data_IF_193390937703
#
_entry.id   IF_193390937703
#
_cell.length_a   1.000
_cell.length_b   1.000
_cell.length_c   1.000
_cell.angle_alpha   90.00
_cell.angle_beta   90.00
_cell.angle_gamma   90.00
#
_symmetry.space_group_name_H-M   'P 1'
#
loop_
_entity.id
_entity.type
_entity.pdbx_description
1 polymer ?
#
# COMPACT_ATOMS: atom_id res chain seq x y z
N UNK A 1 65.77 18.87 16.50
CA UNK A 1 65.22 19.60 17.57
C UNK A 1 63.63 20.29 17.07
N UNK A 2 62.68 19.34 17.38
CA UNK A 2 60.68 19.91 17.30
C UNK A 2 60.92 19.90 15.75
N UNK A 3 59.72 18.62 15.75
CA UNK A 3 58.76 17.83 14.93
C UNK A 3 57.59 18.96 15.45
N UNK A 4 56.78 19.73 14.18
CA UNK A 4 55.55 20.20 14.57
C UNK A 4 54.62 19.11 12.93
N UNK A 5 54.06 18.15 13.84
CA UNK A 5 52.87 17.70 13.18
C UNK A 5 51.55 18.13 13.56
N UNK A 6 51.13 18.93 12.74
CA UNK A 6 49.64 19.39 12.44
C UNK A 6 48.85 18.63 12.17
N UNK A 7 47.99 17.50 13.50
CA UNK A 7 46.95 16.76 12.92
C UNK A 7 45.92 17.82 12.82
N UNK A 8 45.70 17.62 11.03
CA UNK A 8 44.61 18.23 10.83
C UNK A 8 43.56 17.20 11.09
N UNK A 9 42.50 17.11 12.08
CA UNK A 9 41.45 16.65 12.29
C UNK A 9 40.37 16.73 11.22
N UNK A 10 40.11 15.80 10.31
CA UNK A 10 38.71 16.53 9.53
C UNK A 10 37.90 15.51 9.73
N UNK A 11 37.10 16.66 10.35
CA UNK A 11 35.39 16.64 11.50
C UNK A 11 34.56 15.70 9.60
N UNK A 12 34.82 14.77 10.00
CA UNK A 12 33.82 13.45 9.20
C UNK A 12 32.43 14.22 9.51
N UNK A 13 31.29 14.98 9.04
CA UNK A 13 29.85 15.16 9.67
C UNK A 13 29.29 14.03 8.50
N UNK A 14 29.32 13.14 9.33
CA UNK A 14 28.38 12.37 9.21
C UNK A 14 26.81 12.75 9.02
N UNK A 15 26.67 13.55 7.56
CA UNK A 15 25.16 13.65 7.55
C UNK A 15 24.45 11.99 7.92
N UNK A 16 23.72 11.96 8.99
CA UNK A 16 22.72 11.28 9.43
C UNK A 16 21.28 11.66 8.51
N UNK A 17 21.37 11.59 7.16
CA UNK A 17 20.65 11.71 6.59
C UNK A 17 19.10 10.66 7.31
N UNK A 18 18.24 11.05 8.30
CA UNK A 18 17.45 10.57 8.63
C UNK A 18 16.37 9.93 7.20
N UNK A 19 16.50 8.60 6.74
CA UNK A 19 15.87 8.34 6.04
C UNK A 19 14.20 8.36 6.61
N UNK A 20 13.56 9.59 6.49
CA UNK A 20 11.87 9.06 7.62
C UNK A 20 11.55 8.54 6.13
N UNK A 21 11.13 6.74 7.13
CA UNK A 21 9.68 6.23 6.08
C UNK A 21 9.09 6.95 5.93
N UNK A 22 8.55 7.45 4.95
CA UNK A 22 7.03 8.19 4.71
C UNK A 22 6.30 6.93 4.62
N UNK A 23 5.42 6.84 5.65
CA UNK A 23 4.55 5.96 6.06
C UNK A 23 3.51 6.16 5.20
N UNK A 24 2.90 5.01 4.41
CA UNK A 24 2.09 5.18 3.56
C UNK A 24 0.40 5.53 4.20
N UNK A 25 0.11 6.47 4.15
CA UNK A 25 -1.11 7.02 4.73
C UNK A 25 -2.22 5.85 3.59
N UNK A 26 -2.94 5.38 3.76
CA UNK A 26 -4.03 4.71 3.53
C UNK A 26 -5.45 4.90 3.06
N UNK A 27 -5.22 5.82 4.94
CA UNK A 27 -6.67 6.92 5.06
C UNK A 27 -7.70 7.60 4.00
N UNK A 28 -6.39 7.97 3.13
CA UNK A 28 -6.62 9.11 1.94
C UNK A 28 -7.76 8.63 0.84
N UNK A 29 -7.62 7.28 0.80
CA UNK A 29 -8.77 6.48 -0.17
C UNK A 29 -9.82 6.34 0.19
N UNK A 30 -9.99 6.36 1.33
CA UNK A 30 -11.63 6.30 1.77
C UNK A 30 -12.28 6.79 1.33
N UNK A 31 -13.85 6.54 0.90
CA UNK A 31 -14.83 7.13 0.20
C UNK A 31 -14.24 6.84 -1.50
N UNK A 32 -13.62 6.90 -2.47
CA UNK A 32 -12.75 7.08 -3.32
C UNK A 32 -13.72 5.69 -4.12
N UNK A 33 -13.75 5.74 -5.69
CA UNK A 33 -13.96 4.55 -6.28
C UNK A 33 -12.91 3.56 -6.16
N UNK A 34 -13.08 2.58 -6.15
CA UNK A 34 -11.95 1.61 -6.24
C UNK A 34 -11.30 1.46 -7.61
N UNK A 35 -12.29 1.68 -9.06
CA UNK A 35 -11.02 1.80 -10.17
C UNK A 35 -10.38 2.59 -10.09
N UNK A 36 -10.79 4.08 -9.78
CA UNK A 36 -9.71 5.27 -9.13
C UNK A 36 -8.35 4.74 -8.74
N UNK A 37 -8.61 4.14 -7.36
CA UNK A 37 -7.39 3.36 -6.77
C UNK A 37 -6.66 2.44 -7.24
N UNK A 38 -7.24 1.59 -7.75
CA UNK A 38 -6.68 0.32 -8.69
C UNK A 38 -5.70 1.43 -9.89
N UNK A 39 -6.24 1.86 -10.54
CA UNK A 39 -5.09 2.81 -11.42
C UNK A 39 -4.24 3.68 -10.90
N UNK A 40 -4.56 4.17 -10.35
CA UNK A 40 -3.28 4.86 -9.20
C UNK A 40 -2.49 4.37 -9.00
N UNK A 41 -2.59 2.44 -8.02
CA UNK A 41 -2.02 1.82 -7.66
C UNK A 41 -0.85 0.60 -8.82
N UNK A 42 -2.03 0.56 -9.48
CA UNK A 42 -0.66 -0.14 -10.95
C UNK A 42 -0.23 0.97 -11.72
N UNK A 43 -0.65 2.30 -11.91
CA UNK A 43 0.11 2.90 -12.47
C UNK A 43 1.71 3.60 -11.57
N UNK A 44 2.12 3.42 -9.99
CA UNK A 44 2.35 3.82 -9.06
C UNK A 44 3.59 2.46 -8.89
N UNK A 45 3.30 1.43 -9.98
CA UNK A 45 4.14 0.01 -9.71
C UNK A 45 3.53 -0.99 -8.91
N UNK A 46 2.72 -0.86 -8.18
CA UNK A 46 2.04 -1.91 -7.04
C UNK A 46 1.18 -2.88 -8.25
N UNK A 47 1.29 -4.03 -7.27
CA UNK A 47 0.14 -5.27 -8.20
C UNK A 47 -0.62 -5.77 -7.44
N UNK A 48 -2.14 -6.24 -8.11
CA UNK A 48 -2.94 -7.09 -7.12
C UNK A 48 -2.86 -7.97 -6.69
N UNK A 49 -2.57 -8.29 -5.74
CA UNK A 49 -2.80 -9.98 -4.72
C UNK A 49 -3.55 -10.74 -5.21
N UNK A 50 -3.22 -11.63 -5.86
CA UNK A 50 -4.19 -12.84 -6.32
C UNK A 50 -5.10 -13.38 -5.58
N UNK A 51 -6.53 -13.82 -6.09
CA UNK A 51 -7.16 -14.66 -5.44
C UNK A 51 -6.17 -16.20 -4.59
N UNK A 52 -6.68 -16.56 -3.37
CA UNK A 52 -6.65 -17.87 -3.20
C UNK A 52 -7.24 -18.58 -3.27
N UNK A 53 -7.24 -20.10 -3.78
CA UNK A 53 -7.71 -21.09 -3.65
C UNK A 53 -8.59 -21.19 -2.45
N UNK A 54 -9.77 -21.44 -3.56
CA UNK A 54 -11.30 -21.46 -2.58
C UNK A 54 -11.89 -20.06 -2.11
N UNK A 55 -11.39 -19.01 -2.26
CA UNK A 55 -12.30 -17.76 -2.32
C UNK A 55 -12.90 -17.43 -3.86
N UNK A 56 -14.02 -16.60 -3.42
CA UNK A 56 -14.92 -16.43 -4.06
C UNK A 56 -14.99 -14.97 -4.81
N UNK A 57 -15.04 -14.70 -5.44
CA UNK A 57 -15.01 -13.16 -6.28
C UNK A 57 -16.77 -12.63 -6.30
N UNK A 58 -16.56 -11.65 -5.97
CA UNK A 58 -17.74 -10.50 -5.97
C UNK A 58 -18.10 -10.81 -6.98
N UNK A 59 -17.76 -10.35 -8.04
CA UNK A 59 -17.75 -10.58 -9.62
C UNK A 59 -16.61 -11.12 -10.57
N UNK A 60 -17.75 -11.75 -11.50
CA UNK A 60 -16.34 -11.62 -12.87
C UNK A 60 -16.13 -9.85 -13.72
N UNK A 61 -16.76 -9.08 -13.37
CA UNK A 61 -16.02 -7.71 -13.62
C UNK A 61 -14.80 -7.01 -12.43
N UNK A 62 -14.76 -7.81 -11.35
CA UNK A 62 -13.85 -7.48 -10.54
C UNK A 62 -13.37 -8.76 -9.61
N UNK A 63 -12.58 -9.62 -10.35
CA UNK A 63 -12.04 -11.02 -10.11
C UNK A 63 -11.07 -11.05 -8.89
N UNK A 64 -10.67 -10.01 -8.91
CA UNK A 64 -9.32 -9.44 -7.53
C UNK A 64 -10.25 -9.03 -6.61
N UNK A 65 -11.58 -8.67 -6.48
CA UNK A 65 -12.09 -8.56 -5.04
C UNK A 65 -12.74 -10.02 -4.50
N UNK A 66 -12.39 -10.02 -3.04
CA UNK A 66 -12.97 -11.46 -2.40
C UNK A 66 -13.66 -11.55 -1.50
N UNK A 67 -15.02 -12.09 -1.46
CA UNK A 67 -15.71 -12.00 -0.07
C UNK A 67 -15.75 -12.84 0.89
N UNK A 68 -15.80 -12.46 2.37
CA UNK A 68 -16.08 -13.41 3.35
C UNK A 68 -17.45 -14.21 2.87
N UNK A 69 -17.86 -15.49 3.60
CA UNK A 69 -19.04 -15.88 3.67
C UNK A 69 -20.30 -15.71 4.71
N UNK A 70 -21.02 -15.34 4.50
CA UNK A 70 -22.36 -14.73 5.30
C UNK A 70 -23.07 -13.34 4.83
N UNK A 71 -24.37 -13.01 5.24
CA UNK A 71 -24.41 -11.62 4.53
C UNK A 71 -24.55 -10.32 5.30
N UNK A 72 -23.25 -10.90 6.32
CA UNK A 72 -22.02 -9.30 6.72
C UNK A 72 -20.72 -9.93 6.47
N UNK A 73 -20.53 -10.51 5.32
CA UNK A 73 -18.99 -10.23 4.86
C UNK A 73 -18.62 -9.22 4.33
N UNK A 74 -17.60 -9.30 4.87
CA UNK A 74 -16.50 -7.78 4.60
C UNK A 74 -16.17 -8.47 3.13
N UNK A 75 -15.74 -7.81 1.98
CA UNK A 75 -15.13 -7.83 0.73
C UNK A 75 -14.19 -6.76 0.82
N UNK A 76 -12.98 -7.25 -0.03
CA UNK A 76 -11.30 -6.72 0.07
C UNK A 76 -10.98 -7.16 -0.99
N UNK A 77 -9.92 -6.49 -1.11
CA UNK A 77 -9.08 -6.39 -2.81
C UNK A 77 -7.21 -6.01 -2.08
N UNK A 78 -6.29 -7.01 -2.60
CA UNK A 78 -5.02 -6.96 -1.62
C UNK A 78 -3.80 -6.28 -2.95
N UNK A 79 -3.23 -5.25 -2.70
CA UNK A 79 -2.49 -4.82 -3.48
C UNK A 79 -1.00 -4.83 -2.32
N UNK A 80 0.02 -5.05 -3.39
CA UNK A 80 1.34 -4.71 -3.15
C UNK A 80 2.26 -4.40 -4.20
N UNK A 81 3.61 -4.14 -3.37
CA UNK A 81 4.38 -3.75 -3.72
C UNK A 81 6.15 -3.72 -2.80
N UNK A 82 7.11 -4.46 -3.92
CA UNK A 82 8.18 -5.00 -2.59
C UNK A 82 8.23 -5.79 -1.56
N UNK A 83 8.26 -4.93 -0.34
CA UNK A 83 8.01 -5.58 0.82
C UNK A 83 6.46 -4.90 1.44
N UNK A 84 5.65 -3.88 1.04
CA UNK A 84 4.76 -3.04 1.31
C UNK A 84 3.30 -3.74 1.02
N UNK A 85 2.15 -4.39 1.61
CA UNK A 85 1.08 -4.86 1.02
C UNK A 85 0.44 -3.99 1.90
N UNK A 86 -1.46 -3.86 1.28
CA UNK A 86 -2.14 -3.45 2.09
C UNK A 86 -3.34 -4.00 1.62
N UNK A 87 -4.33 -4.06 2.06
CA UNK A 87 -5.84 -4.55 1.66
C UNK A 87 -6.60 -3.87 2.11
N UNK A 88 -7.57 -3.28 0.97
CA UNK A 88 -8.76 -2.34 0.98
C UNK A 88 -9.80 -3.36 1.56
N UNK A 89 -10.92 -2.48 2.36
CA UNK A 89 -11.93 -3.06 2.42
C UNK A 89 -13.12 -2.19 1.06
N UNK A 90 -13.74 -2.91 0.52
CA UNK A 90 -14.54 -2.66 -0.82
C UNK A 90 -16.49 -3.04 -0.33
N UNK A 91 -16.84 -1.93 -0.69
CA UNK A 91 -18.33 -1.74 -0.22
C UNK A 91 -18.85 -1.29 -1.68
N UNK A 92 -20.00 -1.98 -2.01
CA UNK A 92 -20.93 -2.27 -3.33
C UNK A 92 -22.04 -1.00 -2.78
N UNK A 93 -21.88 0.24 -3.60
CA UNK A 93 -22.65 1.66 -3.82
C UNK A 93 -23.25 1.92 -5.23
N UNK A 94 -24.39 1.25 -5.38
CA UNK A 94 -24.98 1.63 -6.71
C UNK A 94 -24.49 0.62 -7.59
N UNK A 95 -23.65 0.59 -8.30
CA UNK A 95 -22.99 0.51 -9.77
C UNK A 95 -21.57 0.11 -9.15
N UNK A 96 -21.31 0.83 -8.76
CA UNK A 96 -19.71 0.97 -7.92
C UNK A 96 -19.09 0.70 -6.85
N UNK A 97 -18.18 -0.12 -6.71
CA UNK A 97 -16.93 -0.34 -5.69
C UNK A 97 -16.63 0.85 -4.99
N UNK A 98 -16.73 0.95 -3.62
CA UNK A 98 -15.95 2.06 -3.06
C UNK A 98 -15.07 1.76 -2.19
N UNK A 99 -13.91 2.48 -1.76
CA UNK A 99 -13.00 1.95 -0.78
C UNK A 99 -14.12 2.87 0.48
N UNK A 100 -14.09 1.36 1.45
CA UNK A 100 -14.84 1.93 2.49
C UNK A 100 -13.83 2.22 3.86
N UNK A 101 -12.48 1.41 3.91
CA UNK A 101 -11.26 1.22 4.47
C UNK A 101 -10.21 0.67 4.46
N UNK A 102 -9.04 0.56 5.32
CA UNK A 102 -8.25 -0.37 5.33
C UNK A 102 -8.62 -1.86 5.96
N UNK A 103 -7.96 -3.40 5.64
CA UNK A 103 -8.61 -4.13 6.65
C UNK A 103 -7.62 -4.60 7.49
#
# INVERSE_FOLDING_TARGET
>A
MKFKFACLFALIFSSNAVLHADELDFSQYKGKSYEVVKREFLNSGWQLVPNQEGETSISEQYPEVTCGLGSMAICSVGFKSKQNSVAFIVVKSQSELIISGEY
#
